data_IF_092847760757
#
_entry.id   IF_092847760757
#
_cell.length_a   1.000
_cell.length_b   1.000
_cell.length_c   1.000
_cell.angle_alpha   90.00
_cell.angle_beta   90.00
_cell.angle_gamma   90.00
#
_symmetry.space_group_name_H-M   'P 1'
#
loop_
_entity.id
_entity.type
_entity.pdbx_description
1 polymer ?
#
# COMPACT_ATOMS: atom_id res chain seq x y z
N UNK A 1 6.26 54.76 40.26
CA UNK A 1 5.23 54.87 41.56
C UNK A 1 4.82 53.31 42.29
N UNK A 2 4.79 53.11 43.65
CA UNK A 2 4.60 51.80 43.94
C UNK A 2 3.96 50.68 43.49
N UNK A 3 4.41 49.46 43.49
CA UNK A 3 4.04 47.70 43.72
C UNK A 3 2.92 47.55 44.05
N UNK A 4 2.72 46.66 43.30
CA UNK A 4 1.96 45.38 43.76
C UNK A 4 1.30 44.34 43.31
N UNK A 5 2.10 43.01 42.78
CA UNK A 5 2.43 41.74 43.24
C UNK A 5 1.24 41.40 44.51
N UNK A 6 0.33 40.15 44.06
CA UNK A 6 -0.44 39.15 44.47
C UNK A 6 -0.01 37.58 44.16
N UNK A 7 -0.21 36.30 44.67
CA UNK A 7 -0.10 35.47 44.55
C UNK A 7 -0.35 34.20 44.68
N UNK A 8 -0.56 32.95 43.92
CA UNK A 8 -2.01 31.56 44.19
C UNK A 8 -2.93 31.64 42.74
N UNK A 9 -3.19 30.68 42.81
CA UNK A 9 -2.67 29.20 43.40
C UNK A 9 -2.19 28.10 42.04
N UNK A 10 -1.37 27.47 42.83
CA UNK A 10 -1.23 26.05 42.10
C UNK A 10 -2.40 25.15 41.81
N UNK A 11 -2.45 24.19 40.89
CA UNK A 11 -2.98 23.05 40.72
C UNK A 11 -2.20 21.95 39.41
N UNK A 12 -1.84 21.36 40.11
CA UNK A 12 -1.73 20.06 39.16
C UNK A 12 -2.00 18.97 39.25
N UNK A 13 -2.71 18.34 37.98
CA UNK A 13 -2.88 17.28 37.96
C UNK A 13 -2.12 15.88 37.05
N UNK A 14 -1.72 14.48 37.79
CA UNK A 14 -1.07 13.66 37.73
C UNK A 14 -1.39 12.77 36.85
N UNK A 15 -0.68 12.22 35.86
CA UNK A 15 -0.66 11.21 35.51
C UNK A 15 -1.05 9.71 35.98
N UNK A 16 -2.01 9.00 35.43
CA UNK A 16 -2.66 7.48 36.58
C UNK A 16 -2.47 6.37 35.76
N UNK A 17 -1.64 5.74 35.94
CA UNK A 17 -1.55 4.44 35.46
C UNK A 17 -2.15 3.48 35.63
N UNK A 18 -3.01 2.66 35.18
CA UNK A 18 -3.60 1.30 35.40
C UNK A 18 -2.78 0.29 35.46
N UNK A 19 -2.69 -0.53 36.13
CA UNK A 19 -2.20 -1.94 36.73
C UNK A 19 -3.20 -2.42 37.58
N UNK A 20 -4.37 -3.35 37.23
CA UNK A 20 -4.87 -4.05 38.29
C UNK A 20 -3.83 -5.86 38.49
N UNK A 21 -3.88 -6.02 39.58
CA UNK A 21 -2.91 -7.01 39.81
C UNK A 21 -4.29 -8.23 40.83
N UNK A 22 -3.82 -8.77 40.44
CA UNK A 22 -4.18 -10.65 41.30
C UNK A 22 -5.26 -10.29 42.42
N UNK A 23 -6.15 -11.62 42.71
CA UNK A 23 -6.80 -12.02 44.13
C UNK A 23 -6.35 -13.56 43.88
N UNK A 24 -6.25 -14.84 44.71
CA UNK A 24 -5.96 -15.45 44.60
C UNK A 24 -6.55 -16.42 45.36
N UNK A 25 -6.95 -17.79 45.13
CA UNK A 25 -7.41 -19.05 46.06
C UNK A 25 -7.96 -20.61 45.39
N UNK A 26 -7.76 -21.67 45.76
CA UNK A 26 -7.09 -21.42 46.82
C UNK A 26 -6.63 -23.37 47.38
N UNK A 27 -6.02 -23.98 46.78
CA UNK A 27 -5.57 -25.53 47.06
C UNK A 27 -6.69 -26.62 46.70
N UNK A 28 -6.55 -27.90 47.04
CA UNK A 28 -5.36 -29.23 48.02
C UNK A 28 -5.69 -30.38 47.36
N UNK A 29 -4.66 -30.69 47.69
CA UNK A 29 -4.49 -31.89 47.34
C UNK A 29 -3.16 -32.63 46.28
N UNK A 30 -2.13 -33.93 46.27
CA UNK A 30 -2.31 -34.96 47.20
C UNK A 30 -2.35 -36.00 46.13
N UNK A 31 -1.23 -37.30 45.55
CA UNK A 31 -0.22 -37.56 46.08
C UNK A 31 1.25 -38.04 44.98
N UNK A 32 1.72 -38.79 45.66
CA UNK A 32 2.93 -39.58 45.21
C UNK A 32 3.09 -40.94 45.38
N UNK A 33 3.52 -41.43 45.00
CA UNK A 33 5.02 -41.98 43.80
C UNK A 33 4.73 -42.75 43.12
N UNK A 34 5.37 -43.95 42.43
CA UNK A 34 6.98 -44.47 42.78
C UNK A 34 7.22 -45.28 41.41
N UNK A 35 8.39 -45.49 41.07
CA UNK A 35 9.14 -46.90 40.21
C UNK A 35 8.40 -46.79 38.46
N UNK A 36 9.37 -47.23 37.69
CA UNK A 36 10.88 -47.57 37.60
C UNK A 36 11.20 -48.57 36.91
N UNK A 37 13.15 -48.72 36.90
CA UNK A 37 13.61 -50.04 36.11
C UNK A 37 14.22 -49.75 35.09
N UNK A 38 15.43 -50.10 34.81
CA UNK A 38 16.59 -49.96 33.86
C UNK A 38 16.81 -51.46 33.35
N UNK A 39 17.34 -51.50 31.82
CA UNK A 39 18.50 -52.75 31.50
C UNK A 39 19.33 -51.63 30.15
N UNK A 40 20.16 -51.17 30.01
CA UNK A 40 21.44 -52.37 30.16
C UNK A 40 21.51 -53.20 28.83
N UNK A 41 22.28 -53.01 27.61
CA UNK A 41 22.89 -54.11 26.48
C UNK A 41 24.02 -53.47 25.58
N UNK A 42 25.39 -53.29 26.68
CA UNK A 42 26.78 -53.06 25.85
C UNK A 42 27.28 -54.10 25.24
N UNK A 43 27.59 -54.23 24.03
CA UNK A 43 28.84 -55.01 23.16
C UNK A 43 29.22 -54.37 21.72
N UNK A 44 30.20 -54.73 21.61
CA UNK A 44 31.11 -54.37 20.23
C UNK A 44 31.98 -55.09 19.19
N UNK A 45 32.22 -54.64 18.34
CA UNK A 45 33.35 -54.48 17.53
C UNK A 45 33.43 -55.93 17.07
N UNK A 46 33.62 -56.15 16.03
CA UNK A 46 34.88 -55.55 15.02
C UNK A 46 34.74 -54.99 13.70
N UNK A 47 36.12 -54.46 13.21
CA UNK A 47 36.50 -54.31 11.94
C UNK A 47 36.32 -55.22 10.77
N UNK A 48 36.16 -55.13 9.49
CA UNK A 48 36.33 -55.44 8.37
C UNK A 48 37.09 -54.16 7.30
N UNK A 49 38.12 -54.79 6.73
CA UNK A 49 38.80 -53.60 6.00
C UNK A 49 38.18 -53.95 4.35
N UNK A 50 37.66 -52.81 3.46
CA UNK A 50 37.34 -52.71 2.28
C UNK A 50 37.62 -51.49 1.50
N UNK A 51 38.27 -51.63 0.92
CA UNK A 51 38.96 -50.57 -0.09
C UNK A 51 37.71 -50.57 -1.65
N UNK A 52 37.63 -49.66 -2.03
CA UNK A 52 37.16 -49.14 -3.47
C UNK A 52 37.14 -47.72 -3.65
N UNK A 53 37.96 -46.72 -4.54
CA UNK A 53 37.21 -45.36 -4.79
C UNK A 53 36.27 -45.56 -5.96
N UNK A 54 35.30 -44.99 -5.83
CA UNK A 54 34.32 -44.95 -7.46
C UNK A 54 34.12 -43.47 -7.14
N UNK A 55 34.37 -42.63 -8.27
CA UNK A 55 33.88 -41.41 -8.89
C UNK A 55 32.39 -41.60 -8.79
N UNK A 56 31.68 -39.96 -8.70
CA UNK A 56 30.58 -39.64 -9.60
C UNK A 56 29.23 -40.36 -9.04
N UNK A 57 28.76 -39.91 -7.67
CA UNK A 57 27.73 -39.64 -7.66
C UNK A 57 27.15 -38.89 -6.60
N UNK A 58 27.33 -37.50 -7.16
CA UNK A 58 26.31 -36.14 -6.88
C UNK A 58 24.64 -36.16 -6.73
N UNK A 59 24.39 -36.19 -5.73
CA UNK A 59 23.11 -36.67 -5.66
C UNK A 59 22.08 -35.99 -5.81
N UNK A 60 21.18 -36.25 -7.25
CA UNK A 60 20.93 -35.10 -7.70
C UNK A 60 20.53 -33.18 -7.36
N UNK A 61 21.14 -32.37 -8.28
CA UNK A 61 21.11 -30.81 -7.40
C UNK A 61 19.30 -31.10 -7.56
N UNK A 62 19.00 -29.98 -6.61
CA UNK A 62 17.61 -30.24 -6.30
C UNK A 62 16.83 -29.31 -7.63
N UNK A 63 15.78 -30.29 -8.12
CA UNK A 63 15.10 -29.34 -9.28
C UNK A 63 14.57 -28.19 -8.85
N UNK A 64 14.73 -27.21 -9.45
CA UNK A 64 14.89 -25.48 -9.23
C UNK A 64 13.49 -25.47 -9.27
N UNK A 65 12.81 -25.25 -8.41
CA UNK A 65 11.36 -25.86 -8.04
C UNK A 65 10.56 -23.60 -8.88
N UNK A 66 10.21 -24.09 -9.91
CA UNK A 66 9.51 -23.19 -10.67
C UNK A 66 8.80 -22.23 -10.01
N UNK A 67 8.74 -20.50 -10.22
CA UNK A 67 7.37 -19.63 -10.02
C UNK A 67 7.54 -19.43 -8.48
N UNK A 68 8.40 -19.13 -7.72
CA UNK A 68 7.34 -19.00 -5.90
C UNK A 68 6.65 -17.84 -6.19
N UNK A 69 5.67 -17.72 -6.24
CA UNK A 69 5.13 -16.52 -6.32
C UNK A 69 4.53 -16.04 -4.80
N UNK A 70 3.87 -14.39 -4.71
CA UNK A 70 3.87 -13.75 -3.60
C UNK A 70 2.88 -13.00 -4.40
N UNK A 71 1.33 -13.05 -3.28
CA UNK A 71 0.68 -12.27 -3.35
C UNK A 71 0.09 -11.70 -2.44
N UNK A 72 -0.26 -10.18 -3.00
CA UNK A 72 -0.20 -8.71 -1.39
C UNK A 72 -1.96 -9.15 -1.81
N UNK A 73 -2.37 -9.44 -0.53
CA UNK A 73 -3.61 -9.28 -0.32
C UNK A 73 -4.32 -7.93 0.70
N UNK A 74 -4.04 -6.96 -0.17
CA UNK A 74 -4.66 -5.54 0.11
C UNK A 74 -6.38 -5.65 1.28
N UNK A 75 -6.80 -5.23 2.23
CA UNK A 75 -8.06 -5.37 2.52
C UNK A 75 -7.94 -4.25 3.98
N UNK A 76 -9.71 -3.76 4.05
CA UNK A 76 -9.74 -3.05 5.47
C UNK A 76 -9.91 -4.27 6.42
N UNK A 77 -9.03 -4.07 7.46
CA UNK A 77 -9.43 -4.32 8.56
C UNK A 77 -10.94 -4.37 9.23
N UNK A 78 -11.48 -3.11 8.80
CA UNK A 78 -13.15 -2.92 9.57
C UNK A 78 -13.66 -4.08 8.71
N UNK A 79 -13.63 -4.24 7.12
CA UNK A 79 -14.49 -5.32 7.13
C UNK A 79 -14.00 -6.82 7.46
N UNK A 80 -12.52 -6.86 7.08
CA UNK A 80 -12.71 -8.10 7.72
C UNK A 80 -13.03 -9.18 9.79
N UNK A 81 -12.98 -7.79 10.07
CA UNK A 81 -13.72 -7.84 11.50
C UNK A 81 -15.02 -8.48 11.75
N UNK A 82 -15.84 -8.34 10.80
CA UNK A 82 -17.08 -8.76 10.54
C UNK A 82 -17.05 -9.82 9.48
N UNK A 83 -16.86 -9.89 8.12
CA UNK A 83 -16.71 -10.94 7.41
C UNK A 83 -15.81 -12.25 7.43
N UNK A 84 -14.86 -11.99 8.11
CA UNK A 84 -13.87 -13.36 8.30
C UNK A 84 -13.07 -13.92 7.28
N UNK A 85 -13.14 -13.05 6.29
CA UNK A 85 -12.99 -13.50 4.34
C UNK A 85 -11.92 -14.08 4.12
N UNK A 86 -10.69 -13.27 4.59
CA UNK A 86 -9.61 -12.89 4.54
C UNK A 86 -8.80 -14.12 4.69
N UNK A 87 -8.61 -14.83 5.39
CA UNK A 87 -8.40 -16.37 6.01
C UNK A 87 -8.84 -17.41 5.05
N UNK A 88 -10.60 -17.32 4.72
CA UNK A 88 -10.62 -18.61 4.00
C UNK A 88 -10.23 -17.99 2.29
N UNK A 89 -9.91 -16.65 2.24
CA UNK A 89 -9.50 -16.68 0.99
C UNK A 89 -8.24 -16.67 0.45
N UNK A 90 -7.26 -16.64 1.23
CA UNK A 90 -5.86 -17.13 1.46
C UNK A 90 -5.61 -18.59 1.22
N UNK A 91 -6.17 -19.41 2.09
CA UNK A 91 -6.55 -20.45 2.15
C UNK A 91 -7.43 -21.58 0.99
N UNK A 92 -8.25 -21.18 0.56
CA UNK A 92 -8.69 -21.56 -0.25
C UNK A 92 -7.98 -21.47 -2.24
N UNK A 93 -7.89 -19.81 -2.21
CA UNK A 93 -7.31 -19.34 -3.60
C UNK A 93 -5.81 -19.90 -4.08
N UNK A 94 -4.95 -19.81 -2.93
CA UNK A 94 -3.82 -20.08 -2.99
C UNK A 94 -3.61 -21.71 -3.58
N UNK A 95 -4.65 -22.70 -3.25
CA UNK A 95 -5.09 -23.99 -3.27
C UNK A 95 -5.45 -24.20 -4.90
N UNK A 96 -6.49 -23.62 -5.38
CA UNK A 96 -7.30 -23.51 -6.37
C UNK A 96 -6.05 -23.06 -7.72
N UNK A 97 -5.22 -22.03 -6.77
CA UNK A 97 -4.35 -21.50 -8.06
C UNK A 97 -3.51 -22.90 -8.35
N UNK A 98 -2.72 -23.37 -7.50
CA UNK A 98 -1.95 -24.33 -7.54
C UNK A 98 -2.31 -25.73 -8.31
N UNK A 99 -3.73 -25.66 -8.13
CA UNK A 99 -4.52 -27.05 -8.37
C UNK A 99 -4.34 -26.92 -9.74
N UNK A 100 -5.15 -25.96 -10.06
CA UNK A 100 -4.86 -25.53 -11.85
C UNK A 100 -3.69 -25.20 -12.84
N UNK A 101 -2.78 -24.57 -12.08
CA UNK A 101 -1.58 -24.14 -12.89
C UNK A 101 -0.40 -24.58 -12.48
N UNK A 102 -0.35 -25.99 -11.44
CA UNK A 102 0.94 -25.94 -10.80
C UNK A 102 2.10 -24.70 -10.08
N UNK A 103 1.71 -23.77 -10.01
CA UNK A 103 2.20 -22.28 -9.68
C UNK A 103 2.04 -22.07 -8.15
N UNK A 104 3.15 -21.94 -7.18
CA UNK A 104 3.38 -22.25 -5.89
C UNK A 104 3.07 -20.93 -4.81
N UNK A 105 1.93 -21.06 -4.62
CA UNK A 105 1.80 -19.51 -3.81
C UNK A 105 2.61 -19.44 -2.51
N UNK A 106 3.72 -19.02 -2.21
CA UNK A 106 4.79 -18.91 -1.03
C UNK A 106 4.33 -18.51 -0.13
N UNK A 107 3.75 -16.97 -0.39
CA UNK A 107 3.17 -16.03 0.74
C UNK A 107 1.73 -15.27 0.60
N UNK A 108 0.77 -14.84 0.72
CA UNK A 108 -0.09 -14.29 0.95
C UNK A 108 0.79 -13.07 1.83
N UNK A 109 1.09 -11.71 1.58
CA UNK A 109 1.31 -11.05 2.15
C UNK A 109 0.06 -9.40 2.59
N UNK A 110 0.20 -9.90 3.78
CA UNK A 110 -0.73 -8.86 4.78
C UNK A 110 -0.17 -7.32 5.17
N UNK A 111 -1.14 -6.04 5.86
CA UNK A 111 -0.95 -5.00 5.68
C UNK A 111 -0.08 -4.70 6.86
N UNK A 112 0.47 -6.13 7.68
CA UNK A 112 1.69 -5.87 8.87
C UNK A 112 3.25 -6.26 8.19
N UNK A 113 3.06 -6.74 7.07
CA UNK A 113 4.38 -7.46 6.89
C UNK A 113 5.35 -6.91 5.97
N UNK A 114 5.06 -5.85 5.27
CA UNK A 114 5.09 -5.30 3.95
C UNK A 114 6.01 -3.76 3.97
N UNK A 115 7.52 -4.06 4.19
CA UNK A 115 8.76 -3.15 2.96
C UNK A 115 8.82 -3.47 1.68
N UNK A 116 7.91 -2.56 1.23
CA UNK A 116 7.50 -2.61 -0.51
C UNK A 116 8.97 -2.57 -1.22
N UNK A 117 9.71 -1.46 -0.79
CA UNK A 117 10.77 -1.31 -1.23
C UNK A 117 11.91 -2.32 -0.66
N UNK A 118 11.63 -3.98 0.07
CA UNK A 118 12.46 -5.04 -0.41
C UNK A 118 12.35 -6.11 -0.92
N UNK A 119 10.96 -6.80 -0.81
CA UNK A 119 10.85 -7.58 -2.04
C UNK A 119 11.07 -7.33 -3.47
N UNK A 120 10.89 -6.20 -3.74
CA UNK A 120 11.08 -6.32 -5.00
C UNK A 120 12.54 -5.71 -5.44
N UNK A 121 13.48 -5.53 -4.78
CA UNK A 121 15.11 -5.62 -5.06
C UNK A 121 16.06 -7.35 -4.80
N UNK A 122 15.25 -8.03 -4.02
CA UNK A 122 15.53 -9.25 -3.92
C UNK A 122 15.40 -10.25 -5.49
N UNK A 123 14.54 -10.12 -6.38
CA UNK A 123 14.31 -10.19 -7.61
C UNK A 123 14.47 -9.06 -8.76
N UNK A 124 15.56 -8.35 -8.89
CA UNK A 124 15.89 -7.52 -10.49
C UNK A 124 17.19 -8.10 -10.99
N UNK A 125 17.25 -9.43 -10.58
CA UNK A 125 18.11 -10.51 -11.44
C UNK A 125 17.55 -11.21 -12.34
N UNK A 126 17.65 -11.48 -13.36
CA UNK A 126 16.65 -12.23 -14.21
C UNK A 126 16.26 -13.64 -14.67
N UNK A 127 17.02 -14.12 -13.47
CA UNK A 127 17.18 -15.71 -12.86
C UNK A 127 15.36 -15.90 -12.31
N UNK A 128 14.96 -15.03 -11.54
CA UNK A 128 13.42 -15.62 -11.03
C UNK A 128 12.23 -14.22 -10.89
N UNK A 129 11.41 -14.44 -12.20
CA UNK A 129 10.23 -13.76 -12.13
C UNK A 129 9.23 -13.73 -11.12
N UNK A 130 9.74 -13.86 -9.71
CA UNK A 130 8.82 -13.18 -8.80
C UNK A 130 7.76 -12.82 -8.88
N UNK A 131 6.53 -12.72 -9.86
CA UNK A 131 5.59 -11.87 -10.60
C UNK A 131 4.48 -11.63 -9.54
N UNK A 132 4.28 -10.25 -8.62
CA UNK A 132 3.64 -9.89 -7.48
C UNK A 132 2.02 -9.38 -8.11
N UNK A 133 1.43 -10.60 -7.52
CA UNK A 133 -0.14 -10.02 -7.38
C UNK A 133 -0.80 -9.00 -6.64
N UNK A 134 -1.31 -8.45 -6.97
CA UNK A 134 -2.09 -7.61 -5.92
C UNK A 134 -3.52 -7.57 -6.20
N UNK A 135 -4.14 -7.93 -5.00
CA UNK A 135 -5.45 -7.97 -5.12
C UNK A 135 -6.26 -7.38 -3.72
N UNK A 136 -6.80 -6.08 -4.11
CA UNK A 136 -7.30 -5.22 -3.03
C UNK A 136 -8.77 -5.76 -2.96
N UNK A 137 -9.47 -6.32 -1.55
CA UNK A 137 -10.66 -6.43 -1.82
C UNK A 137 -11.49 -5.12 -1.27
N UNK A 138 -11.68 -4.61 -2.00
CA UNK A 138 -12.77 -3.06 -2.51
C UNK A 138 -13.86 -3.18 -1.26
N UNK A 139 -14.26 -1.81 -0.91
CA UNK A 139 -15.19 -1.60 0.38
C UNK A 139 -14.90 0.09 0.47
N UNK A 140 -15.92 0.44 0.75
CA UNK A 140 -16.06 2.12 0.96
C UNK A 140 -15.26 2.12 2.13
N UNK A 141 -14.88 1.46 3.14
CA UNK A 141 -13.79 1.15 4.51
C UNK A 141 -12.35 1.18 3.84
N UNK A 142 -12.24 0.47 2.73
CA UNK A 142 -10.71 0.30 2.10
C UNK A 142 -10.43 1.03 1.27
N UNK A 143 -11.21 2.47 0.16
CA UNK A 143 -11.54 3.52 0.09
C UNK A 143 -11.06 4.86 1.55
N UNK A 144 -11.28 4.87 2.67
CA UNK A 144 -11.18 5.35 3.70
C UNK A 144 -9.83 5.15 4.42
N UNK A 145 -9.02 4.22 4.09
CA UNK A 145 -7.85 3.64 4.60
C UNK A 145 -6.30 4.10 3.96
N UNK A 146 -6.26 4.95 4.78
CA UNK A 146 -4.80 5.32 3.77
C UNK A 146 -3.69 4.29 3.54
N UNK A 147 -3.64 3.38 4.39
CA UNK A 147 -2.78 2.28 3.90
C UNK A 147 -2.92 1.33 3.12
N UNK A 148 -4.45 0.81 2.51
CA UNK A 148 -4.91 0.33 1.72
C UNK A 148 -4.65 1.44 0.27
N UNK A 149 -5.11 2.70 0.25
CA UNK A 149 -4.63 3.68 -0.86
C UNK A 149 -3.06 3.87 -1.46
N UNK A 150 -2.15 3.71 0.20
CA UNK A 150 -1.08 3.83 -0.40
C UNK A 150 -0.11 2.92 -1.05
N UNK A 151 -0.85 1.18 -0.82
CA UNK A 151 -0.43 0.21 -1.07
C UNK A 151 -0.91 -0.17 -2.29
N UNK A 152 -2.18 0.80 -2.82
CA UNK A 152 -2.67 0.67 -3.89
C UNK A 152 -2.06 1.12 -5.36
N UNK A 153 -2.23 2.19 -4.45
CA UNK A 153 -1.32 3.87 -5.71
C UNK A 153 0.23 2.94 -6.17
N UNK A 154 1.02 2.56 -4.90
CA UNK A 154 2.40 1.84 -5.53
C UNK A 154 2.52 0.80 -6.33
N UNK A 155 1.50 0.04 -6.17
CA UNK A 155 1.18 -1.24 -6.71
C UNK A 155 1.17 -0.58 -8.04
N UNK A 156 0.39 0.40 -8.54
CA UNK A 156 -0.65 0.78 -9.84
C UNK A 156 0.59 1.53 -10.08
N UNK A 157 1.24 2.50 -9.80
CA UNK A 157 2.47 2.66 -10.58
C UNK A 157 3.40 1.85 -11.00
N UNK A 158 3.70 1.20 -10.27
CA UNK A 158 4.99 -0.02 -10.74
C UNK A 158 4.64 -0.89 -12.18
N UNK A 159 3.23 -1.49 -11.81
CA UNK A 159 2.40 -2.28 -12.80
C UNK A 159 2.50 -1.39 -14.04
N UNK A 160 2.25 -0.12 -14.34
CA UNK A 160 2.29 0.75 -15.44
C UNK A 160 3.76 0.75 -16.03
N UNK A 161 4.48 0.79 -14.75
CA UNK A 161 5.63 1.33 -15.53
C UNK A 161 6.70 0.17 -15.88
N UNK A 162 5.82 -1.11 -16.49
CA UNK A 162 6.15 -1.81 -16.33
C UNK A 162 5.84 -2.87 -17.38
N UNK A 163 4.23 -2.28 -17.63
CA UNK A 163 3.37 -2.58 -18.55
C UNK A 163 2.63 -3.60 -18.57
N UNK A 164 2.82 -4.41 -17.05
CA UNK A 164 1.63 -5.26 -16.09
C UNK A 164 1.01 -5.33 -15.78
N UNK A 165 -0.09 -4.38 -15.65
CA UNK A 165 -1.19 -3.56 -15.34
C UNK A 165 -2.36 -5.05 -14.69
N UNK A 166 -2.13 -5.61 -15.26
CA UNK A 166 -3.10 -7.03 -15.10
C UNK A 166 -3.08 -7.29 -13.94
N UNK A 167 -1.71 -7.78 -13.36
CA UNK A 167 -1.36 -8.16 -11.86
C UNK A 167 -1.91 -7.50 -10.93
N UNK A 168 -2.69 -6.54 -11.14
CA UNK A 168 -3.43 -6.06 -10.50
C UNK A 168 -5.00 -6.16 -10.64
N UNK A 169 -5.77 -7.26 -9.75
CA UNK A 169 -6.91 -7.74 -9.80
C UNK A 169 -7.69 -7.91 -8.60
N UNK A 170 -8.41 -6.65 -8.93
CA UNK A 170 -9.29 -5.79 -8.22
C UNK A 170 -10.82 -7.02 -7.84
N UNK A 171 -11.09 -7.02 -6.76
CA UNK A 171 -12.74 -7.56 -6.31
C UNK A 171 -13.15 -7.30 -5.20
N UNK A 172 -14.74 -6.41 -5.87
CA UNK A 172 -15.39 -6.10 -5.01
C UNK A 172 -16.12 -6.66 -4.05
N UNK A 173 -16.35 -6.46 -2.83
CA UNK A 173 -16.64 -7.06 -1.61
C UNK A 173 -18.45 -7.35 -1.61
N UNK A 174 -19.14 -6.17 -2.02
CA UNK A 174 -20.20 -6.05 -2.14
C UNK A 174 -20.69 -5.13 -3.05
N UNK A 175 -21.94 -5.08 -3.70
CA UNK A 175 -22.51 -4.15 -4.73
C UNK A 175 -22.64 -3.04 -4.23
N UNK A 176 -22.01 -2.23 -4.55
CA UNK A 176 -22.12 -0.43 -4.09
C UNK A 176 -22.13 0.45 -4.91
N UNK A 177 -23.17 0.28 -5.98
CA UNK A 177 -23.44 1.33 -6.99
C UNK A 177 -23.15 2.51 -7.17
N UNK A 178 -23.33 3.30 -5.57
CA UNK A 178 -23.03 4.82 -5.26
C UNK A 178 -21.57 5.19 -5.03
N UNK A 179 -21.04 4.35 -4.78
CA UNK A 179 -19.20 4.55 -4.78
C UNK A 179 -18.62 3.91 -5.79
N UNK A 180 -19.08 2.71 -6.43
CA UNK A 180 -18.02 1.90 -7.53
C UNK A 180 -19.10 1.79 -8.71
N UNK A 181 -18.44 2.86 -9.66
CA UNK A 181 -19.10 2.70 -10.86
C UNK A 181 -17.65 3.38 -12.17
N UNK A 182 -18.24 3.65 -13.41
CA UNK A 182 -17.13 3.96 -14.41
C UNK A 182 -16.95 5.58 -13.98
N UNK A 183 -18.12 6.55 -13.77
CA UNK A 183 -17.93 7.73 -13.66
C UNK A 183 -17.58 8.10 -12.30
N UNK A 184 -16.80 7.22 -11.17
CA UNK A 184 -16.47 7.24 -9.72
C UNK A 184 -15.48 8.52 -10.14
N UNK A 185 -14.93 9.81 -8.98
CA UNK A 185 -14.14 10.08 -9.35
C UNK A 185 -12.78 9.75 -8.45
N UNK A 186 -12.82 8.62 -7.80
CA UNK A 186 -11.49 8.27 -6.92
C UNK A 186 -10.79 7.32 -8.21
N UNK A 187 -9.87 7.26 -8.04
CA UNK A 187 -8.94 6.91 -8.90
C UNK A 187 -8.74 5.24 -8.53
N UNK A 188 -8.65 5.27 -7.62
CA UNK A 188 -8.64 3.69 -6.69
C UNK A 188 -10.14 3.16 -7.54
N UNK A 189 -11.27 3.07 -7.90
CA UNK A 189 -12.09 2.71 -8.53
C UNK A 189 -11.88 3.01 -9.70
N UNK A 190 -12.21 3.80 -10.42
CA UNK A 190 -11.37 4.21 -11.96
C UNK A 190 -10.47 3.26 -12.73
N UNK A 191 -9.40 2.80 -11.98
CA UNK A 191 -8.39 2.06 -12.11
C UNK A 191 -9.20 0.33 -12.51
N UNK A 192 -9.70 0.47 -10.97
CA UNK A 192 -10.24 -1.10 -10.36
C UNK A 192 -11.68 -1.34 -11.80
N UNK A 193 -12.23 -0.17 -12.53
CA UNK A 193 -13.24 -0.27 -13.14
C UNK A 193 -12.66 -0.67 -14.51
N UNK A 194 -11.35 -0.14 -14.73
CA UNK A 194 -10.35 -0.37 -16.36
C UNK A 194 -10.31 -1.71 -16.45
N UNK A 195 -9.57 -2.02 -15.40
CA UNK A 195 -9.26 -3.53 -14.83
C UNK A 195 -10.19 -4.46 -14.60
N UNK A 196 -11.48 -4.16 -14.67
CA UNK A 196 -12.82 -5.15 -14.32
C UNK A 196 -12.96 -5.67 -13.29
N UNK A 197 -13.23 -4.85 -12.13
CA UNK A 197 -12.98 -5.93 -10.61
C UNK A 197 -14.52 -6.90 -10.49
N UNK A 198 -13.85 -8.21 -10.01
CA UNK A 198 -15.16 -9.18 -9.82
C UNK A 198 -15.93 -9.16 -8.39
N UNK A 199 -17.21 -8.72 -8.33
CA UNK A 199 -17.97 -8.69 -7.41
C UNK A 199 -17.96 -10.07 -6.78
N UNK A 200 -17.98 -10.07 -5.55
CA UNK A 200 -18.05 -11.51 -4.46
C UNK A 200 -18.70 -11.18 -3.65
N UNK A 201 -19.92 -10.65 -3.22
CA UNK A 201 -21.06 -10.56 -2.58
C UNK A 201 -21.58 -11.43 -2.47
N UNK A 202 -21.86 -13.17 -3.19
CA UNK A 202 -22.90 -13.75 -2.79
C UNK A 202 -22.00 -14.91 -2.15
N UNK A 203 -20.60 -14.91 -2.02
CA UNK A 203 -19.90 -15.48 -1.66
C UNK A 203 -19.54 -15.23 -0.32
N UNK A 204 -19.62 -13.36 -0.15
CA UNK A 204 -19.06 -13.39 1.60
C UNK A 204 -20.15 -12.88 2.08
N UNK A 205 -21.73 -12.85 1.65
CA UNK A 205 -22.74 -13.23 2.69
C UNK A 205 -23.37 -15.10 2.80
N UNK A 206 -22.40 -15.29 2.22
CA UNK A 206 -22.51 -17.12 2.29
C UNK A 206 -21.88 -17.52 2.82
N UNK A 207 -21.67 -18.54 3.91
CA UNK A 207 -20.74 -19.44 4.56
C UNK A 207 -19.16 -19.67 3.34
N UNK A 208 -17.90 -19.78 4.18
CA UNK A 208 -17.19 -20.32 3.43
C UNK A 208 -17.06 -21.36 2.72
N UNK A 209 -17.37 -22.50 3.38
CA UNK A 209 -17.68 -23.88 3.11
C UNK A 209 -18.88 -24.06 1.57
N UNK A 210 -19.39 -22.94 1.57
CA UNK A 210 -20.80 -23.05 0.08
C UNK A 210 -20.25 -23.07 -1.33
N UNK A 211 -21.15 -23.24 -1.87
CA UNK A 211 -21.01 -23.44 -3.45
C UNK A 211 -20.49 -21.96 -4.30
N UNK A 212 -21.18 -21.16 -3.11
CA UNK A 212 -20.62 -19.84 -3.92
C UNK A 212 -19.41 -19.53 -3.87
N UNK A 213 -19.26 -19.53 -2.12
CA UNK A 213 -17.30 -19.28 -2.06
C UNK A 213 -16.53 -20.24 -2.78
N UNK A 214 -16.84 -21.37 -3.15
CA UNK A 214 -16.31 -22.05 -3.80
C UNK A 214 -15.68 -22.16 -5.59
N UNK A 215 -17.02 -21.64 -5.85
CA UNK A 215 -17.29 -21.03 -7.45
C UNK A 215 -16.40 -19.65 -7.61
N UNK A 216 -16.83 -18.56 -6.61
CA UNK A 216 -15.75 -17.37 -6.88
C UNK A 216 -14.21 -17.53 -6.58
N UNK A 217 -13.95 -18.61 -5.39
CA UNK A 217 -12.38 -18.38 -5.14
C UNK A 217 -11.82 -19.50 -6.97
N UNK A 218 -12.51 -20.43 -7.63
CA UNK A 218 -12.32 -21.08 -8.67
C UNK A 218 -12.22 -19.47 -10.02
N UNK A 219 -13.16 -19.01 -9.94
CA UNK A 219 -12.81 -17.83 -10.81
C UNK A 219 -11.94 -16.78 -10.84
N UNK A 220 -11.90 -16.56 -9.38
CA UNK A 220 -10.39 -15.53 -8.70
C UNK A 220 -9.17 -16.68 -9.38
N UNK A 221 -8.93 -17.71 -9.04
CA UNK A 221 -8.07 -18.51 -9.48
C UNK A 221 -8.05 -18.95 -11.23
N UNK A 222 -8.65 -18.95 -11.45
CA UNK A 222 -8.58 -18.84 -13.57
C UNK A 222 -8.14 -17.65 -13.78
N UNK A 223 -8.85 -16.19 -13.30
CA UNK A 223 -8.62 -14.61 -13.62
C UNK A 223 -6.94 -14.47 -13.45
N UNK A 224 -6.59 -15.23 -12.15
CA UNK A 224 -5.32 -15.27 -11.46
C UNK A 224 -4.01 -15.30 -12.55
N UNK A 225 -4.55 -16.59 -12.72
CA UNK A 225 -3.56 -17.25 -13.68
C UNK A 225 -3.51 -16.84 -15.06
N UNK A 226 -4.48 -16.51 -15.66
CA UNK A 226 -4.92 -15.70 -16.34
C UNK A 226 -3.70 -14.14 -17.18
N UNK A 227 -4.33 -13.58 -15.75
CA UNK A 227 -3.38 -12.36 -15.98
C UNK A 227 -1.78 -12.33 -15.16
N UNK A 228 -1.56 -13.69 -14.62
CA UNK A 228 0.29 -13.91 -14.47
C UNK A 228 0.91 -14.35 -15.44
N UNK A 229 0.25 -15.32 -16.36
CA UNK A 229 0.61 -15.22 -17.42
C UNK A 229 0.93 -14.34 -18.45
N UNK A 230 0.19 -13.58 -18.78
CA UNK A 230 0.09 -12.07 -19.59
C UNK A 230 1.23 -11.52 -19.08
N UNK A 231 1.59 -11.80 -17.98
CA UNK A 231 2.18 -10.72 -16.82
C UNK A 231 4.00 -11.10 -17.56
N UNK A 232 4.04 -12.53 -17.34
CA UNK A 232 5.09 -13.76 -17.88
C UNK A 232 5.71 -13.16 -19.06
N UNK A 233 4.76 -13.30 -20.21
CA UNK A 233 4.66 -13.24 -21.87
C UNK A 233 5.39 -11.72 -21.84
N UNK A 234 4.64 -10.56 -20.79
CA UNK A 234 5.15 -9.24 -20.86
C UNK A 234 6.97 -9.08 -20.32
N UNK A 235 6.67 -9.85 -19.28
CA UNK A 235 8.36 -9.67 -18.79
C UNK A 235 9.13 -10.24 -19.42
N UNK A 236 8.90 -11.77 -20.24
CA UNK A 236 9.96 -12.56 -21.27
C UNK A 236 10.28 -11.38 -22.62
N UNK A 237 8.96 -10.96 -22.76
CA UNK A 237 9.52 -9.80 -24.33
C UNK A 237 10.29 -8.78 -24.06
N UNK A 238 10.25 -8.04 -22.91
CA UNK A 238 11.55 -7.11 -22.21
C UNK A 238 12.59 -8.18 -22.10
N UNK A 239 12.54 -8.74 -21.22
CA UNK A 239 13.96 -9.88 -21.14
C UNK A 239 14.84 -10.21 -22.48
N UNK A 240 14.18 -10.83 -23.25
CA UNK A 240 14.86 -11.36 -24.67
C UNK A 240 15.57 -10.03 -25.39
N UNK A 241 14.54 -8.58 -25.12
CA UNK A 241 15.16 -7.85 -25.69
C UNK A 241 16.17 -7.22 -25.36
N UNK A 242 16.84 -7.52 -24.21
CA UNK A 242 18.09 -7.23 -23.39
C UNK A 242 18.80 -8.17 -23.46
N UNK A 243 18.63 -9.80 -23.55
CA UNK A 243 19.50 -10.91 -23.89
C UNK A 243 19.87 -10.94 -25.48
N UNK A 244 19.21 -10.42 -26.32
CA UNK A 244 19.85 -10.32 -27.37
C UNK A 244 20.92 -9.40 -27.51
N UNK A 245 21.53 -8.82 -26.53
CA UNK A 245 22.92 -8.61 -26.25
C UNK A 245 24.35 -8.74 -25.91
N UNK A 246 24.36 -10.29 -25.82
CA UNK A 246 26.04 -11.10 -24.94
C UNK A 246 26.25 -11.29 -26.17
N UNK A 247 27.16 -10.11 -26.85
CA UNK A 247 28.41 -9.90 -27.75
C UNK A 247 29.34 -9.55 -27.68
N UNK A 248 30.31 -10.90 -27.23
CA UNK A 248 31.92 -10.27 -26.90
C UNK A 248 32.20 -9.11 -26.07
N UNK A 249 32.63 -10.24 -24.61
CA UNK A 249 33.59 -9.22 -24.41
C UNK A 249 35.13 -9.20 -24.63
N UNK A 250 35.32 -8.38 -25.43
CA UNK A 250 36.53 -7.70 -26.18
C UNK A 250 36.80 -6.33 -26.69
N UNK A 251 37.75 -6.11 -25.72
CA UNK A 251 38.73 -4.78 -25.73
C UNK A 251 37.68 -3.12 -25.51
N UNK A 252 38.33 -2.16 -25.38
CA UNK A 252 38.07 -0.73 -24.58
C UNK A 252 37.54 -0.06 -25.50
N UNK A 253 36.47 0.75 -25.34
CA UNK A 253 35.53 1.89 -26.41
C UNK A 253 34.49 2.31 -25.87
N UNK A 254 34.33 3.48 -26.41
CA UNK A 254 32.80 4.31 -25.97
C UNK A 254 31.94 3.36 -26.71
N UNK A 255 30.71 2.96 -26.43
CA UNK A 255 29.54 2.87 -26.87
C UNK A 255 28.41 3.22 -25.56
N UNK A 256 27.38 3.91 -26.13
CA UNK A 256 26.10 4.08 -24.83
C UNK A 256 25.19 2.21 -24.59
N UNK A 257 24.89 2.44 -23.04
CA UNK A 257 23.69 1.64 -22.87
C UNK A 257 22.14 2.37 -22.96
N UNK A 258 22.00 2.11 -24.67
CA UNK A 258 21.02 2.91 -25.07
C UNK A 258 19.25 3.28 -24.75
N UNK A 259 18.82 1.96 -24.17
CA UNK A 259 17.47 2.41 -23.25
C UNK A 259 17.23 2.36 -21.83
N UNK A 260 17.95 1.98 -21.34
CA UNK A 260 17.52 2.13 -19.96
C UNK A 260 18.29 3.31 -19.30
N UNK A 261 16.95 4.21 -18.88
CA UNK A 261 17.61 5.85 -17.91
C UNK A 261 18.60 5.40 -17.13
N UNK A 262 19.65 6.52 -17.43
CA UNK A 262 20.92 6.57 -16.54
C UNK A 262 20.59 7.50 -14.80
N UNK A 263 21.53 7.48 -14.26
CA UNK A 263 21.41 7.87 -13.21
C UNK A 263 21.23 9.72 -13.45
N UNK A 264 21.78 10.03 -14.26
CA UNK A 264 21.53 11.47 -14.83
C UNK A 264 20.83 12.11 -15.47
N UNK A 265 19.61 10.82 -15.82
CA UNK A 265 18.34 11.11 -16.40
C UNK A 265 17.37 10.90 -15.45
N UNK A 266 17.74 10.19 -14.32
CA UNK A 266 16.81 10.01 -13.16
C UNK A 266 16.98 11.14 -12.51
N UNK A 267 18.12 11.77 -12.31
CA UNK A 267 18.53 12.99 -11.39
C UNK A 267 17.56 14.02 -12.73
N UNK A 268 17.30 13.80 -13.59
CA UNK A 268 16.88 15.35 -14.69
C UNK A 268 15.33 15.16 -14.33
N UNK A 269 14.83 13.49 -14.68
CA UNK A 269 13.26 13.70 -14.23
C UNK A 269 13.03 14.12 -13.21
N UNK A 270 13.65 13.82 -12.04
CA UNK A 270 13.32 14.34 -10.65
C UNK A 270 13.40 16.28 -10.42
N UNK A 271 14.65 16.72 -11.03
CA UNK A 271 14.57 18.09 -10.99
C UNK A 271 13.44 18.50 -11.96
N UNK A 272 12.93 17.96 -13.19
CA UNK A 272 11.84 18.64 -13.70
C UNK A 272 10.51 18.64 -13.02
N UNK A 273 10.56 17.30 -12.01
CA UNK A 273 9.34 17.32 -11.19
C UNK A 273 9.23 17.90 -9.84
N UNK A 274 10.32 18.68 -9.68
CA UNK A 274 10.44 19.10 -8.11
C UNK A 274 9.64 20.34 -8.40
N UNK A 275 9.83 21.33 -9.04
CA UNK A 275 9.32 21.97 -9.36
C UNK A 275 7.67 21.71 -9.93
N UNK A 276 6.87 21.60 -10.49
CA UNK A 276 5.60 20.76 -10.23
C UNK A 276 4.95 20.32 -8.88
N UNK A 277 5.57 19.79 -8.44
CA UNK A 277 5.64 19.56 -6.77
C UNK A 277 5.46 20.32 -6.00
N UNK A 278 6.33 21.34 -6.32
CA UNK A 278 6.42 22.99 -5.37
C UNK A 278 5.54 23.66 -5.95
N UNK A 279 4.87 23.48 -6.76
CA UNK A 279 3.68 24.76 -7.33
C UNK A 279 2.57 24.25 -6.76
N UNK A 280 2.18 22.80 -6.88
CA UNK A 280 0.99 22.32 -6.77
C UNK A 280 0.98 21.98 -5.36
N UNK A 281 1.63 22.67 -4.39
CA UNK A 281 1.77 22.64 -2.95
C UNK A 281 1.40 23.95 -2.44
N UNK A 282 2.03 25.21 -3.60
CA UNK A 282 1.60 26.81 -3.38
C UNK A 282 0.61 26.98 -3.56
N UNK A 283 -0.16 26.30 -4.72
CA UNK A 283 -1.49 26.47 -5.06
C UNK A 283 -2.49 25.92 -4.60
N UNK A 284 -2.56 24.60 -3.47
CA UNK A 284 -3.03 24.56 -2.02
C UNK A 284 -3.41 25.91 -0.77
N UNK A 285 -2.50 26.09 -0.75
CA UNK A 285 -2.46 27.40 0.29
C UNK A 285 -3.51 28.26 0.08
N UNK A 286 -3.71 29.24 -1.57
CA UNK A 286 -4.80 29.95 -0.94
C UNK A 286 -6.16 29.63 -1.49
N UNK A 287 -6.06 28.35 -2.26
CA UNK A 287 -7.29 27.22 -2.30
C UNK A 287 -8.29 26.82 -1.30
N UNK A 288 -7.42 26.89 0.14
CA UNK A 288 -7.95 26.27 1.23
C UNK A 288 -8.08 27.45 1.92
N UNK A 289 -7.34 28.78 1.49
CA UNK A 289 -7.95 30.02 2.43
C UNK A 289 -8.92 30.05 2.21
N UNK A 290 -9.47 30.24 0.33
CA UNK A 290 -10.69 30.34 0.19
C UNK A 290 -11.89 29.53 -0.05
N UNK A 291 -11.88 28.28 0.76
CA UNK A 291 -12.97 27.59 0.97
C UNK A 291 -13.18 28.17 2.65
N UNK A 292 -11.92 28.43 3.63
CA UNK A 292 -12.12 29.05 4.69
C UNK A 292 -12.90 30.53 5.09
N UNK A 293 -12.45 31.15 3.58
CA UNK A 293 -13.30 32.31 3.82
C UNK A 293 -14.42 32.29 3.46
N UNK A 294 -14.76 31.52 2.40
CA UNK A 294 -16.54 30.84 1.93
C UNK A 294 -17.35 30.86 2.98
N UNK A 295 -16.35 29.75 3.50
CA UNK A 295 -17.40 29.60 5.24
C UNK A 295 -17.41 30.21 6.69
N UNK A 296 -16.78 31.66 6.46
CA UNK A 296 -16.75 32.95 7.21
C UNK A 296 -17.96 34.08 6.48
N UNK A 297 -17.96 33.64 5.14
CA UNK A 297 -18.82 34.89 4.86
C UNK A 297 -19.93 34.01 4.71
N UNK A 298 -20.51 32.49 4.39
CA UNK A 298 -21.42 31.94 4.76
C UNK A 298 -22.48 32.29 5.99
N UNK A 299 -21.41 32.52 6.84
CA UNK A 299 -22.03 33.03 8.52
C UNK A 299 -22.95 31.67 9.17
N UNK A 300 -24.01 32.50 10.24
CA UNK A 300 -24.40 31.62 11.08
C UNK A 300 -25.94 31.46 11.04
N UNK A 301 -26.73 30.27 10.99
CA UNK A 301 -27.94 30.48 10.65
C UNK A 301 -28.50 31.24 12.01
N UNK A 302 -29.60 31.81 12.14
CA UNK A 302 -30.56 32.77 13.27
C UNK A 302 -31.19 31.20 14.07
N UNK A 303 -30.70 31.51 15.65
CA UNK A 303 -31.22 30.39 16.71
C UNK A 303 -31.90 29.36 16.39
N UNK A 304 -33.37 29.77 15.62
CA UNK A 304 -34.20 29.09 14.98
C UNK A 304 -35.12 29.62 13.77
N UNK A 305 -34.42 28.89 12.43
CA UNK A 305 -34.20 29.46 11.37
C UNK A 305 -35.38 28.80 10.73
N UNK A 306 -36.60 29.27 9.76
CA UNK A 306 -37.11 28.50 9.24
C UNK A 306 -36.85 27.67 7.89
N UNK A 307 -37.94 26.65 7.44
CA UNK A 307 -36.93 25.58 6.36
C UNK A 307 -36.82 26.26 5.34
N UNK A 308 -37.22 27.78 4.89
CA UNK A 308 -37.10 28.86 4.26
C UNK A 308 -35.13 29.22 4.04
N UNK A 309 -35.60 29.48 5.49
CA UNK A 309 -33.84 30.25 5.64
C UNK A 309 -33.21 29.33 5.44
N UNK A 310 -33.37 28.25 5.86
CA UNK A 310 -32.14 26.93 6.00
C UNK A 310 -31.74 26.51 4.52
N UNK A 311 -32.39 26.45 3.69
CA UNK A 311 -32.81 26.40 2.22
C UNK A 311 -31.93 27.39 1.45
N UNK A 312 -32.40 28.73 1.75
CA UNK A 312 -31.64 29.86 1.19
C UNK A 312 -30.26 29.51 2.07
N UNK A 313 -29.70 29.62 3.21
CA UNK A 313 -28.37 29.68 3.74
C UNK A 313 -27.98 28.43 2.60
N UNK A 314 -28.33 27.36 2.80
CA UNK A 314 -27.84 26.04 2.22
C UNK A 314 -27.00 26.19 0.62
N UNK A 315 -27.96 27.05 -0.13
CA UNK A 315 -27.82 27.34 -1.55
C UNK A 315 -26.70 27.85 -1.76
N UNK A 316 -26.97 28.89 -0.66
CA UNK A 316 -26.02 30.25 -1.05
C UNK A 316 -24.72 29.91 -0.44
N UNK A 317 -24.38 28.91 0.39
CA UNK A 317 -23.43 28.33 0.76
C UNK A 317 -22.39 27.77 0.13
N UNK A 318 -23.52 26.66 -0.46
CA UNK A 318 -22.94 25.78 -1.17
C UNK A 318 -22.47 26.21 -2.60
N UNK A 319 -23.20 27.33 -3.04
CA UNK A 319 -22.42 28.51 -4.13
C UNK A 319 -21.18 29.05 -3.92
N UNK A 320 -21.21 29.49 -2.24
CA UNK A 320 -19.82 30.40 -2.36
C UNK A 320 -18.67 28.67 -2.00
N UNK A 321 -19.03 27.72 -1.88
CA UNK A 321 -18.15 26.63 -2.16
C UNK A 321 -17.50 26.29 -3.19
N UNK A 322 -18.48 26.24 -4.13
CA UNK A 322 -18.08 25.68 -5.78
C UNK A 322 -16.94 26.40 -6.32
N UNK A 323 -16.17 27.31 -6.47
CA UNK A 323 -14.72 27.81 -6.91
C UNK A 323 -13.84 27.08 -6.38
N UNK A 324 -13.27 27.50 -4.51
CA UNK A 324 -12.61 27.09 -3.88
C UNK A 324 -12.37 25.60 -3.33
N UNK A 325 -13.88 24.76 -3.80
CA UNK A 325 -13.69 23.45 -3.52
C UNK A 325 -13.70 22.91 -5.66
N UNK A 326 -13.44 23.20 -6.29
CA UNK A 326 -12.56 22.82 -7.34
C UNK A 326 -11.06 22.92 -7.16
N UNK A 327 -10.73 24.43 -7.19
CA UNK A 327 -9.51 24.53 -6.94
C UNK A 327 -8.55 23.52 -5.93
N UNK A 328 -9.21 23.37 -4.90
CA UNK A 328 -8.48 22.35 -3.72
C UNK A 328 -8.72 20.81 -4.68
N UNK A 329 -9.63 20.40 -5.42
CA UNK A 329 -9.48 19.13 -6.26
C UNK A 329 -8.31 19.40 -7.65
N UNK A 330 -7.92 20.43 -8.28
CA UNK A 330 -7.28 21.14 -9.66
C UNK A 330 -6.04 20.79 -8.51
N UNK A 331 -5.46 21.79 -7.78
CA UNK A 331 -4.54 21.13 -6.90
C UNK A 331 -3.79 19.80 -6.40
N UNK A 332 -4.88 19.30 -5.71
CA UNK A 332 -4.22 18.02 -5.33
C UNK A 332 -4.44 16.84 -6.52
N UNK A 333 -4.84 17.10 -7.47
CA UNK A 333 -4.83 15.98 -8.52
C UNK A 333 -4.02 16.68 -9.06
N UNK A 334 -2.95 17.74 -9.63
CA UNK A 334 -1.79 17.54 -9.87
C UNK A 334 -0.70 17.79 -9.00
N UNK A 335 -0.75 17.83 -7.97
CA UNK A 335 0.51 17.25 -6.41
C UNK A 335 0.46 15.90 -7.10
N UNK A 336 -0.86 15.06 -6.98
CA UNK A 336 -0.54 13.47 -6.98
C UNK A 336 -0.05 13.18 -8.04
N UNK A 337 -0.63 13.63 -9.48
CA UNK A 337 0.24 13.31 -10.44
C UNK A 337 1.56 13.73 -10.99
N UNK A 338 1.91 14.76 -10.28
CA UNK A 338 3.71 14.79 -10.06
C UNK A 338 4.14 13.55 -8.98
N UNK A 339 3.77 13.84 -7.61
CA UNK A 339 4.23 12.51 -6.77
C UNK A 339 3.87 11.19 -7.62
N UNK A 340 3.01 10.36 -8.09
CA UNK A 340 2.97 9.64 -8.55
C UNK A 340 4.46 9.16 -9.93
N UNK A 341 4.71 10.08 -10.57
CA UNK A 341 5.53 10.11 -11.62
C UNK A 341 7.02 9.90 -10.86
N UNK A 342 7.21 10.51 -9.86
CA UNK A 342 8.54 11.14 -8.73
C UNK A 342 8.40 9.88 -7.93
N UNK A 343 7.40 8.65 -7.65
CA UNK A 343 7.64 7.62 -7.06
C UNK A 343 7.94 6.52 -7.79
N UNK A 344 8.19 6.45 -8.96
CA UNK A 344 8.39 5.97 -9.88
C UNK A 344 10.12 6.22 -10.57
N UNK A 345 10.03 7.01 -10.36
CA UNK A 345 11.80 7.92 -10.72
C UNK A 345 12.88 7.64 -8.98
N UNK A 346 12.20 7.87 -8.27
CA UNK A 346 12.96 7.46 -6.66
C UNK A 346 13.03 5.97 -6.77
N UNK A 347 11.82 5.49 -7.08
CA UNK A 347 12.25 3.58 -7.09
C UNK A 347 13.35 3.15 -8.15
N UNK A 348 13.88 4.01 -8.92
CA UNK A 348 14.64 3.44 -10.11
C UNK A 348 15.67 4.06 -9.25
N UNK A 349 15.89 4.81 -9.11
CA UNK A 349 17.24 5.46 -8.25
C UNK A 349 17.68 5.08 -6.86
N UNK A 350 16.71 4.61 -6.09
CA UNK A 350 17.06 3.89 -4.75
C UNK A 350 17.45 2.35 -5.14
N UNK A 351 16.84 1.92 -6.07
CA UNK A 351 17.23 0.48 -6.63
C UNK A 351 19.23 0.54 -7.30
N UNK A 352 19.42 1.40 -8.21
CA UNK A 352 21.05 1.92 -8.92
C UNK A 352 21.35 1.96 -7.43
N UNK A 353 21.09 2.63 -6.60
CA UNK A 353 21.37 3.63 -5.15
C UNK A 353 22.76 1.89 -4.68
N UNK A 354 21.37 1.07 -4.20
CA UNK A 354 21.51 0.10 -3.02
C UNK A 354 22.73 -1.09 -4.06
N UNK A 355 22.53 -1.06 -5.72
CA UNK A 355 23.63 -1.51 -6.13
C UNK A 355 25.01 -1.40 -6.19
N UNK A 356 24.98 -0.12 -6.23
CA UNK A 356 26.28 0.46 -6.49
C UNK A 356 26.39 0.99 -4.82
N UNK A 357 26.23 1.12 -3.53
CA UNK A 357 26.38 1.01 -2.62
C UNK A 357 27.41 -0.22 -2.12
N UNK A 358 27.27 -1.45 -2.33
CA UNK A 358 27.88 -2.66 -2.32
C UNK A 358 29.48 -2.26 -2.51
N UNK A 359 29.98 -1.06 -3.31
CA UNK A 359 31.09 -0.96 -4.01
C UNK A 359 31.36 0.87 -3.36
N UNK A 360 30.46 1.83 -3.21
CA UNK A 360 30.79 3.44 -2.89
C UNK A 360 29.49 3.76 -1.84
N UNK A 361 30.15 4.01 -0.90
CA UNK A 361 29.06 5.42 0.05
C UNK A 361 28.94 6.86 -0.37
N UNK A 362 29.40 6.95 -1.52
CA UNK A 362 29.05 8.15 -1.62
C UNK A 362 27.53 8.35 -2.41
N UNK A 363 26.52 7.81 -3.26
CA UNK A 363 25.88 7.83 -4.01
C UNK A 363 24.71 7.41 -2.82
N UNK A 364 24.74 6.64 -1.96
CA UNK A 364 23.84 6.41 -0.83
C UNK A 364 23.54 7.76 0.46
N UNK A 365 24.92 8.43 0.64
CA UNK A 365 24.81 9.64 0.84
C UNK A 365 24.02 10.66 0.09
N UNK A 366 24.15 11.01 -0.66
CA UNK A 366 23.47 12.26 -1.55
C UNK A 366 21.67 11.37 -1.73
N UNK A 367 21.84 10.37 -1.88
CA UNK A 367 20.10 9.81 -1.99
C UNK A 367 19.85 9.93 -0.49
N UNK A 368 19.93 9.65 0.39
CA UNK A 368 19.59 9.89 2.04
C UNK A 368 19.19 11.20 2.30
N UNK A 369 20.19 12.22 1.42
CA UNK A 369 20.18 13.60 2.05
C UNK A 369 18.80 14.00 1.04
N UNK A 370 18.81 13.76 -0.10
CA UNK A 370 17.42 14.02 -1.01
C UNK A 370 15.87 13.47 -0.35
N UNK A 371 15.88 12.37 -0.04
CA UNK A 371 14.91 11.72 0.94
C UNK A 371 14.75 12.35 2.21
N UNK A 372 16.04 13.02 2.83
CA UNK A 372 15.33 13.60 4.17
C UNK A 372 14.65 15.28 4.17
N UNK A 373 15.43 15.84 3.28
CA UNK A 373 14.63 16.96 2.33
C UNK A 373 13.15 17.12 2.26
N UNK A 374 12.96 15.42 1.90
CA UNK A 374 11.29 15.31 1.31
C UNK A 374 10.38 14.82 2.82
N UNK A 375 11.43 15.01 4.17
CA UNK A 375 10.30 14.32 5.19
C UNK A 375 9.44 15.55 5.83
N UNK A 376 9.18 15.31 7.28
CA UNK A 376 9.04 16.00 8.12
C UNK A 376 7.25 16.91 8.24
N UNK A 377 6.68 15.93 6.57
CA UNK A 377 5.12 16.76 6.58
C UNK A 377 3.43 16.09 7.11
N UNK A 378 4.40 15.28 8.48
CA UNK A 378 3.27 14.80 9.21
C UNK A 378 2.29 15.34 9.81
N UNK A 379 2.92 16.83 10.01
CA UNK A 379 2.15 17.63 10.78
C UNK A 379 1.21 18.35 10.02
N UNK A 380 1.13 18.08 8.61
CA UNK A 380 0.63 19.12 7.18
C UNK A 380 -0.63 17.90 7.28
N UNK A 381 -0.29 16.42 6.92
CA UNK A 381 -1.43 15.62 7.26
C UNK A 381 -2.37 15.40 7.99
N UNK A 382 -1.52 15.65 9.28
CA UNK A 382 -2.78 16.21 10.49
C UNK A 382 -3.65 17.11 10.18
N UNK A 383 -3.13 18.32 9.83
CA UNK A 383 -4.40 19.07 9.17
C UNK A 383 -5.07 19.32 8.52
N UNK A 384 -4.93 18.46 7.65
CA UNK A 384 -5.70 17.54 6.09
C UNK A 384 -6.74 17.21 6.60
N UNK A 385 -6.13 16.07 7.41
CA UNK A 385 -7.62 15.11 8.26
C UNK A 385 -8.42 15.70 9.06
N UNK A 386 -7.94 16.57 9.61
CA UNK A 386 -8.31 17.74 10.58
C UNK A 386 -9.54 18.79 9.94
N UNK A 387 -8.94 18.65 8.49
CA UNK A 387 -10.19 19.47 7.46
C UNK A 387 -11.27 18.58 7.20
N UNK A 388 -11.18 17.47 6.95
CA UNK A 388 -12.30 16.70 6.51
C UNK A 388 -13.21 16.37 7.64
N UNK A 389 -12.37 16.14 8.97
CA UNK A 389 -13.29 15.89 9.75
C UNK A 389 -14.25 17.08 10.06
N UNK A 390 -14.36 18.33 9.45
CA UNK A 390 -14.83 19.63 9.79
C UNK A 390 -15.77 20.12 8.73
N UNK A 391 -15.54 19.21 7.35
CA UNK A 391 -16.43 19.14 6.08
C UNK A 391 -17.74 17.88 6.91
N UNK A 392 -17.57 17.00 7.64
CA UNK A 392 -18.16 16.30 7.79
C UNK A 392 -19.77 16.52 8.08
N UNK A 393 -20.00 17.24 9.18
CA UNK A 393 -21.07 18.50 9.22
C UNK A 393 -21.75 19.25 8.34
N UNK A 394 -21.21 19.51 8.03
CA UNK A 394 -22.23 20.27 6.73
C UNK A 394 -22.53 19.66 5.43
N UNK A 395 -21.70 18.21 4.94
CA UNK A 395 -21.79 17.45 4.03
C UNK A 395 -23.67 16.84 4.53
N UNK A 396 -23.32 16.72 6.32
CA UNK A 396 -24.58 15.92 6.85
C UNK A 396 -26.11 16.78 6.73
N UNK A 397 -25.64 18.10 6.74
CA UNK A 397 -26.40 19.10 6.98
C UNK A 397 -27.59 19.47 5.71
N UNK A 398 -26.89 19.19 4.40
CA UNK A 398 -27.76 19.35 2.94
C UNK A 398 -26.93 19.04 2.14
N UNK A 399 -28.00 17.99 0.88
CA UNK A 399 -27.23 17.65 -0.18
C UNK A 399 -26.64 18.66 -0.97
N UNK A 400 -26.65 19.96 -0.91
CA UNK A 400 -26.19 21.11 -1.69
C UNK A 400 -24.93 21.50 -1.49
N UNK A 401 -24.87 21.42 0.34
CA UNK A 401 -23.50 21.52 0.16
C UNK A 401 -22.30 20.41 0.20
N UNK A 402 -23.25 19.43 0.47
CA UNK A 402 -22.50 17.66 0.26
C UNK A 402 -22.17 17.36 -1.58
N UNK A 403 -22.59 18.26 -2.34
CA UNK A 403 -22.59 18.22 -3.91
C UNK A 403 -21.24 19.44 -4.05
N UNK A 404 -21.54 20.56 -3.23
CA UNK A 404 -19.79 21.37 -3.83
C UNK A 404 -18.88 21.31 -2.74
N UNK A 405 -19.01 20.90 -1.73
CA UNK A 405 -17.98 19.97 -0.75
C UNK A 405 -16.77 18.87 -1.39
N UNK A 406 -17.88 18.30 -2.49
CA UNK A 406 -17.13 16.65 -2.62
C UNK A 406 -16.00 17.09 -3.66
N UNK A 407 -16.05 17.98 -4.43
CA UNK A 407 -14.50 17.80 -4.87
C UNK A 407 -13.32 18.59 -3.94
N UNK A 408 -13.59 19.93 -2.92
CA UNK A 408 -12.53 19.61 -1.89
C UNK A 408 -12.33 18.39 -1.20
N UNK A 409 -13.34 17.61 -0.47
CA UNK A 409 -13.01 16.63 0.55
C UNK A 409 -12.19 15.84 -0.92
N UNK A 410 -12.15 15.15 -2.28
CA UNK A 410 -11.19 14.21 -2.75
C UNK A 410 -10.23 15.15 -3.08
N UNK A 411 -9.84 16.21 -3.75
CA UNK A 411 -8.43 17.07 -3.37
C UNK A 411 -7.47 16.93 -2.18
N UNK A 412 -8.25 17.16 -1.25
CA UNK A 412 -7.71 17.20 0.49
C UNK A 412 -7.16 15.52 0.25
N UNK A 413 -8.15 14.54 -0.22
CA UNK A 413 -7.82 13.21 -0.35
C UNK A 413 -6.21 12.67 -1.26
N UNK A 414 -6.72 12.93 -2.63
CA UNK A 414 -5.18 13.29 -3.36
C UNK A 414 -3.81 13.61 -2.60
N UNK A 415 -3.93 14.66 -2.02
CA UNK A 415 -2.96 15.36 -0.90
C UNK A 415 -2.50 14.53 -0.25
N UNK A 416 -3.48 13.67 0.82
CA UNK A 416 -3.48 12.79 1.72
C UNK A 416 -2.78 11.20 1.11
N UNK A 417 -2.96 11.09 -0.14
CA UNK A 417 -2.63 10.27 -0.90
C UNK A 417 -1.04 10.38 -1.23
N UNK A 418 -0.90 11.51 -2.02
CA UNK A 418 0.87 12.22 -2.19
C UNK A 418 1.51 11.89 -1.17
N UNK A 419 1.27 12.50 0.16
CA UNK A 419 2.07 12.67 2.06
C UNK A 419 2.11 11.30 2.08
N UNK A 420 1.52 9.99 1.93
CA UNK A 420 1.61 9.12 2.08
C UNK A 420 2.64 8.44 1.43
N UNK A 421 2.26 8.15 -0.05
CA UNK A 421 3.97 7.98 -1.09
C UNK A 421 4.72 8.61 -0.90
N UNK A 422 5.00 10.11 -0.82
CA UNK A 422 6.89 10.80 0.19
C UNK A 422 7.14 9.98 1.40
N UNK A 423 6.28 9.92 2.56
CA UNK A 423 6.29 9.29 3.60
C UNK A 423 6.76 7.91 3.91
N UNK A 424 6.82 7.06 2.23
CA UNK A 424 7.14 5.81 2.60
C UNK A 424 8.64 5.43 1.55
N UNK A 425 9.04 6.87 0.84
CA UNK A 425 10.48 6.78 0.33
C UNK A 425 11.39 6.59 1.74
N UNK A 426 12.07 5.17 1.59
CA UNK A 426 12.71 4.47 2.70
C UNK A 426 14.49 5.03 2.34
N UNK A 427 14.93 5.80 3.41
CA UNK A 427 17.14 5.66 2.93
C UNK A 427 17.40 4.54 2.67
N UNK A 428 18.39 4.67 1.87
CA UNK A 428 19.58 3.30 1.41
C UNK A 428 20.51 2.94 2.94
N UNK A 429 19.89 2.04 3.55
CA UNK A 429 21.26 1.49 4.80
C UNK A 429 22.54 1.23 4.20
N UNK A 430 23.55 1.90 4.55
CA UNK A 430 25.19 1.64 4.19
C UNK A 430 25.56 -0.14 5.28
#
# INVERSE_FOLDING_TARGET
>A
MRVRDRRGSQFAASRASWRGSIMSGGGKGRTRPSEGRQTTGRRSDPKTQGAKSRTGDRAPERDEVPGEITIFLSYSRADDRIYKMVRPFKELLGHLIYAKSGLKVKSFLDQDDIRWGQIWRDRLEAEILGASVFIPLLSASYLDSDNCRMEFNKFHAKATALGVSELLLPVLILEAPAIFHEEAEDDIVQVSASTQWEVIEEAVLSDAGSSAWKKTMARLADRFVDAYRAAEDTLADLGDSEVGAEGSFGDAGDDDDEDSPGISEIYSELEELLPEMTQASQDLTPALTGLGDAARAAGKLPDKPTARQVQAWSLSSAKAFEVPAGQILEAGERMFAAVKRADVAVSRLRAITVDLSRGSGSVSTGYNEMIAEMGGLDVVAEQLEGLLDKMRPAEHFSAALRKALRPARLGVKRVRDSLNLLRSWEPVSA
#
